data_IF_370798490119
#
_entry.id   IF_370798490119
#
_cell.length_a   1.000
_cell.length_b   1.000
_cell.length_c   1.000
_cell.angle_alpha   90.00
_cell.angle_beta   90.00
_cell.angle_gamma   90.00
#
_symmetry.space_group_name_H-M   'P 1'
#
loop_
_entity.id
_entity.type
_entity.pdbx_description
1 polymer ?
#
# COMPACT_ATOMS: atom_id res chain seq x y z
N UNK A 1 26.85 51.26 -55.13
CA UNK A 1 26.89 52.47 -54.72
C UNK A 1 27.21 51.63 -53.12
N UNK A 2 28.14 51.72 -52.61
CA UNK A 2 28.67 53.02 -51.46
C UNK A 2 27.96 52.78 -50.02
N UNK A 3 28.94 52.50 -48.62
CA UNK A 3 30.33 52.28 -48.44
C UNK A 3 30.79 52.00 -47.14
N UNK A 4 31.96 51.60 -46.87
CA UNK A 4 32.07 51.45 -45.83
C UNK A 4 32.89 52.58 -44.86
N UNK A 5 33.85 52.37 -43.89
CA UNK A 5 34.52 51.24 -43.51
C UNK A 5 34.76 51.09 -41.47
N UNK A 6 35.72 50.21 -41.17
CA UNK A 6 36.55 50.22 -40.56
C UNK A 6 36.22 50.38 -39.12
N UNK A 7 36.38 49.97 -37.90
CA UNK A 7 37.22 48.66 -37.52
C UNK A 7 38.73 49.42 -36.70
N UNK A 8 38.31 49.34 -35.44
CA UNK A 8 39.77 48.99 -34.42
C UNK A 8 39.47 48.76 -33.07
N UNK A 9 39.88 47.21 -32.22
CA UNK A 9 40.82 46.65 -32.02
C UNK A 9 41.76 47.55 -30.89
N UNK A 10 41.66 47.46 -29.43
CA UNK A 10 42.87 46.43 -28.65
C UNK A 10 42.63 46.23 -27.14
N UNK A 11 43.71 45.47 -26.71
CA UNK A 11 42.39 44.59 -25.55
C UNK A 11 43.30 44.62 -24.26
N UNK A 12 43.11 43.15 -23.38
CA UNK A 12 43.98 42.80 -21.91
C UNK A 12 43.36 43.05 -20.46
N UNK A 13 43.56 42.57 -19.46
CA UNK A 13 44.05 41.51 -18.80
C UNK A 13 43.30 41.25 -17.46
N UNK A 14 43.52 40.33 -16.48
CA UNK A 14 44.15 39.18 -16.36
C UNK A 14 43.17 38.07 -15.31
N UNK A 15 42.63 36.87 -15.05
CA UNK A 15 42.19 36.40 -14.31
C UNK A 15 43.14 35.99 -12.79
N UNK A 16 42.39 36.13 -11.82
CA UNK A 16 43.21 35.45 -10.31
C UNK A 16 42.43 34.38 -9.95
N UNK A 17 43.58 34.12 -9.57
CA UNK A 17 43.88 32.20 -9.00
C UNK A 17 44.76 32.71 -7.68
N UNK A 18 44.64 32.38 -6.59
CA UNK A 18 45.55 31.64 -5.26
C UNK A 18 44.68 30.38 -4.74
N UNK A 19 45.73 29.33 -4.55
CA UNK A 19 45.08 28.52 -3.36
C UNK A 19 46.41 28.60 -2.68
N UNK A 20 46.29 27.55 -1.42
CA UNK A 20 45.88 27.71 -0.42
C UNK A 20 47.06 27.75 0.90
N UNK A 21 47.20 27.74 1.72
CA UNK A 21 47.47 28.05 2.95
C UNK A 21 47.13 27.17 4.39
N UNK A 22 48.13 26.08 4.74
CA UNK A 22 48.16 25.22 5.49
C UNK A 22 48.87 26.38 7.04
N UNK A 23 48.02 26.19 8.23
CA UNK A 23 48.40 25.95 9.32
C UNK A 23 48.22 24.88 10.30
N UNK A 24 49.58 24.42 11.01
CA UNK A 24 49.73 23.32 11.67
C UNK A 24 49.75 24.29 13.06
N UNK A 25 49.42 23.18 14.27
CA UNK A 25 50.28 23.48 15.41
C UNK A 25 48.58 23.96 16.29
N UNK A 26 48.45 23.33 17.83
CA UNK A 26 48.82 22.24 18.51
C UNK A 26 48.21 22.04 19.72
N UNK A 27 48.63 20.61 20.24
CA UNK A 27 47.73 19.92 21.31
C UNK A 27 47.84 20.83 22.60
N UNK A 28 46.85 20.57 23.69
CA UNK A 28 46.43 20.74 24.75
C UNK A 28 44.87 20.39 25.57
N UNK A 29 45.25 19.16 26.43
CA UNK A 29 45.13 18.93 27.64
C UNK A 29 44.30 19.12 28.05
N UNK A 30 43.17 19.00 29.12
CA UNK A 30 43.68 17.23 30.08
C UNK A 30 41.80 17.11 30.10
N UNK A 31 41.38 16.00 30.97
CA UNK A 31 40.13 15.19 31.43
C UNK A 31 40.22 13.92 31.14
N UNK A 32 40.83 13.44 32.36
CA UNK A 32 40.73 11.72 32.71
C UNK A 32 39.49 11.72 33.97
N UNK A 33 38.16 10.81 33.41
CA UNK A 33 38.67 9.20 34.26
C UNK A 33 38.13 8.20 33.58
N UNK A 34 37.87 7.36 34.24
CA UNK A 34 37.76 5.91 33.22
C UNK A 34 36.85 4.46 33.95
N UNK A 35 36.59 3.69 32.54
CA UNK A 35 35.36 2.58 33.28
C UNK A 35 36.07 1.42 31.87
N UNK A 36 36.30 0.27 32.57
CA UNK A 36 36.41 -1.22 32.19
C UNK A 36 36.42 -1.41 30.53
N UNK A 37 37.42 -1.94 30.55
CA UNK A 37 37.61 -2.51 28.84
C UNK A 37 37.06 -4.27 29.38
N UNK A 38 36.52 -4.56 28.16
CA UNK A 38 36.21 -5.58 27.50
C UNK A 38 36.52 -5.53 25.98
N UNK A 39 37.50 -5.51 25.23
CA UNK A 39 37.64 -5.43 23.89
C UNK A 39 36.88 -6.41 22.89
N UNK A 40 36.25 -6.37 22.51
CA UNK A 40 35.52 -6.80 21.41
C UNK A 40 35.75 -6.46 20.08
N UNK A 41 36.38 -7.32 19.42
CA UNK A 41 37.96 -7.48 18.02
C UNK A 41 36.27 -6.66 17.27
N UNK A 42 36.70 -5.54 16.61
CA UNK A 42 35.38 -4.59 15.80
C UNK A 42 35.02 -6.06 14.68
N UNK A 43 34.00 -6.14 14.75
CA UNK A 43 33.63 -6.91 13.48
C UNK A 43 33.65 -6.04 12.32
N UNK A 44 34.17 -6.29 11.03
CA UNK A 44 34.35 -5.75 9.91
C UNK A 44 32.81 -5.60 9.44
N UNK A 45 32.35 -4.25 9.08
CA UNK A 45 31.30 -4.43 8.35
C UNK A 45 31.12 -4.56 6.97
N UNK A 46 31.07 -5.87 6.40
CA UNK A 46 30.46 -5.88 4.96
C UNK A 46 29.38 -5.08 4.49
N UNK A 47 29.82 -4.60 2.81
CA UNK A 47 28.45 -4.19 2.41
C UNK A 47 27.08 -4.79 2.14
N UNK A 48 25.76 -4.54 2.11
CA UNK A 48 24.92 -5.00 1.83
C UNK A 48 24.68 -5.43 0.39
N UNK A 49 24.85 -7.04 0.19
CA UNK A 49 25.07 -7.36 -1.03
C UNK A 49 26.32 -7.62 -1.06
N UNK A 50 27.47 -8.19 -0.48
CA UNK A 50 29.09 -8.43 -0.51
C UNK A 50 28.60 -9.81 0.12
N UNK A 51 29.58 -10.51 -1.00
CA UNK A 51 29.99 -12.12 -1.08
C UNK A 51 31.36 -12.23 -0.20
N UNK A 52 31.44 -12.52 0.92
CA UNK A 52 32.80 -12.74 1.95
C UNK A 52 32.76 -14.11 2.28
N UNK A 53 34.44 -14.22 2.67
CA UNK A 53 34.38 -16.01 3.20
C UNK A 53 35.25 -15.28 4.62
N UNK A 54 34.76 -16.19 5.77
CA UNK A 54 35.49 -15.98 7.28
C UNK A 54 36.67 -16.76 7.20
N UNK A 55 37.44 -16.96 8.17
CA UNK A 55 38.87 -17.50 8.41
C UNK A 55 38.56 -18.79 8.65
N UNK A 56 37.08 -19.61 8.39
CA UNK A 56 37.26 -20.89 8.67
C UNK A 56 36.52 -21.52 7.22
N UNK A 57 36.58 -20.65 6.08
CA UNK A 57 36.28 -21.15 4.97
C UNK A 57 34.44 -20.90 4.86
N UNK A 58 33.66 -19.90 6.03
CA UNK A 58 32.21 -20.15 5.53
C UNK A 58 32.18 -18.77 4.48
N UNK A 59 31.33 -18.85 3.36
CA UNK A 59 30.62 -17.81 2.57
C UNK A 59 29.86 -17.28 3.50
N UNK A 60 29.80 -15.87 3.03
CA UNK A 60 28.37 -15.42 3.66
C UNK A 60 28.18 -14.43 2.62
N UNK A 61 26.80 -13.88 2.46
CA UNK A 61 26.16 -13.04 1.86
C UNK A 61 25.67 -11.23 2.59
N UNK A 62 26.41 -10.04 2.61
CA UNK A 62 26.27 -9.61 4.34
C UNK A 62 26.27 -9.99 5.33
N UNK A 63 25.44 -10.26 6.23
CA UNK A 63 25.83 -10.59 7.88
C UNK A 63 25.01 -11.78 7.57
N UNK A 64 24.61 -12.53 6.36
CA UNK A 64 24.14 -14.13 6.33
C UNK A 64 24.93 -15.00 5.87
N UNK A 65 25.23 -16.24 6.79
CA UNK A 65 25.64 -17.33 6.24
C UNK A 65 24.98 -18.00 5.15
N UNK A 66 25.34 -18.33 3.70
CA UNK A 66 24.92 -18.55 2.67
C UNK A 66 24.87 -20.15 2.64
N UNK A 67 24.96 -20.73 3.50
CA UNK A 67 24.87 -22.49 4.22
C UNK A 67 23.30 -22.54 4.33
N UNK A 68 22.68 -20.91 5.33
CA UNK A 68 21.44 -20.52 5.81
C UNK A 68 20.57 -21.16 4.45
N UNK A 69 20.54 -20.99 3.08
CA UNK A 69 19.87 -21.05 2.26
C UNK A 69 19.93 -22.43 1.95
N UNK A 70 18.84 -23.02 1.96
CA UNK A 70 18.95 -24.92 1.78
C UNK A 70 18.72 -24.90 0.34
N UNK A 71 19.64 -25.90 0.09
CA UNK A 71 19.98 -26.22 -1.42
C UNK A 71 18.79 -26.63 -2.15
N UNK A 72 17.52 -27.12 -1.27
CA UNK A 72 16.13 -28.03 -1.80
C UNK A 72 15.27 -27.59 -0.96
N UNK A 73 14.36 -26.29 -0.92
CA UNK A 73 13.79 -25.77 -0.13
C UNK A 73 12.41 -27.23 -0.03
N UNK A 74 12.79 -27.35 -1.09
CA UNK A 74 10.99 -28.50 -1.37
C UNK A 74 10.83 -29.72 -0.37
N UNK A 75 12.10 -30.02 -0.35
CA UNK A 75 12.44 -31.82 -0.02
C UNK A 75 12.29 -31.75 2.25
N UNK A 76 12.01 -30.48 2.62
CA UNK A 76 11.99 -30.10 4.07
C UNK A 76 10.29 -30.28 4.22
N UNK A 77 9.66 -29.59 3.52
CA UNK A 77 8.13 -29.65 3.74
C UNK A 77 7.32 -30.77 3.73
N UNK A 78 7.98 -31.81 3.40
CA UNK A 78 7.35 -33.40 2.70
C UNK A 78 7.60 -34.25 3.73
N UNK A 79 8.53 -34.16 4.85
CA UNK A 79 8.39 -35.37 6.08
C UNK A 79 7.06 -35.33 6.95
N UNK A 80 5.94 -35.78 6.32
CA UNK A 80 4.61 -36.43 7.30
C UNK A 80 5.01 -37.27 7.78
N UNK A 81 5.81 -37.34 9.11
CA UNK A 81 5.60 -38.64 10.06
C UNK A 81 4.44 -38.28 11.44
N UNK A 82 3.34 -39.23 10.60
CA UNK A 82 2.42 -38.96 12.13
C UNK A 82 3.05 -39.18 13.44
N UNK A 83 2.78 -38.44 14.63
CA UNK A 83 3.10 -38.63 15.72
C UNK A 83 1.95 -39.35 16.08
N UNK A 84 2.01 -40.46 16.68
CA UNK A 84 1.20 -41.56 17.05
C UNK A 84 0.38 -41.25 18.40
N UNK A 85 -0.78 -40.99 19.00
CA UNK A 85 -1.67 -40.70 20.24
C UNK A 85 -2.51 -39.80 20.07
N UNK A 86 -4.02 -40.31 20.35
CA UNK A 86 -5.14 -39.21 20.56
C UNK A 86 -6.19 -39.99 19.84
N UNK A 87 -7.23 -41.27 21.00
CA UNK A 87 -8.42 -42.06 20.71
C UNK A 87 -9.59 -40.61 20.30
N UNK A 88 -10.21 -40.66 19.23
CA UNK A 88 -11.54 -40.62 19.05
C UNK A 88 -12.90 -40.90 19.32
N UNK A 89 -13.43 -40.28 19.63
CA UNK A 89 -15.03 -40.59 20.20
C UNK A 89 -15.42 -40.87 18.97
N UNK A 90 -16.29 -42.35 18.65
CA UNK A 90 -17.46 -42.83 17.43
C UNK A 90 -18.64 -41.51 18.45
N UNK A 91 -19.34 -40.81 17.29
CA UNK A 91 -20.61 -40.51 17.03
C UNK A 91 -21.39 -41.24 15.99
N UNK A 92 -22.74 -41.45 16.60
CA UNK A 92 -23.54 -42.55 15.41
C UNK A 92 -24.21 -42.12 14.56
N UNK A 93 -24.25 -42.58 13.54
CA UNK A 93 -25.61 -42.45 12.52
C UNK A 93 -26.67 -42.99 13.04
N UNK A 94 -28.01 -42.32 12.84
CA UNK A 94 -29.63 -42.54 12.99
C UNK A 94 -30.26 -42.29 11.64
N UNK A 95 -30.83 -43.15 10.93
CA UNK A 95 -31.12 -43.11 9.87
C UNK A 95 -33.01 -42.94 9.92
N UNK A 96 -33.44 -41.82 9.38
CA UNK A 96 -35.02 -42.23 9.54
C UNK A 96 -35.83 -41.36 7.99
N UNK A 97 -36.15 -42.78 7.42
CA UNK A 97 -37.36 -42.48 6.60
C UNK A 97 -38.53 -41.80 6.24
N UNK A 98 -39.30 -41.91 5.67
CA UNK A 98 -39.92 -40.64 5.36
C UNK A 98 -42.09 -40.75 5.38
N UNK A 99 -42.08 -39.75 6.00
CA UNK A 99 -43.52 -39.13 5.39
C UNK A 99 -44.31 -38.00 5.53
N UNK A 100 -45.14 -37.86 3.87
CA UNK A 100 -46.16 -36.79 3.49
C UNK A 100 -45.70 -35.65 3.25
N UNK A 101 -46.12 -35.08 1.94
CA UNK A 101 -46.37 -33.54 2.08
C UNK A 101 -47.98 -33.65 1.96
N UNK A 102 -48.56 -32.11 2.21
CA UNK A 102 -49.94 -31.78 1.06
C UNK A 102 -49.83 -30.49 0.92
N UNK A 103 -49.77 -30.09 -0.74
CA UNK A 103 -50.15 -29.05 -1.40
C UNK A 103 -51.39 -28.43 -1.25
N UNK A 104 -51.44 -27.05 -1.20
CA UNK A 104 -52.68 -26.32 -1.83
C UNK A 104 -52.57 -24.94 -2.41
N UNK A 105 -52.96 -24.43 -3.17
CA UNK A 105 -53.45 -24.23 -4.95
C UNK A 105 -53.65 -22.80 -5.11
N UNK A 106 -53.20 -22.58 -6.29
CA UNK A 106 -53.15 -21.01 -6.76
C UNK A 106 -54.02 -20.26 -6.94
N UNK A 107 -54.65 -19.15 -6.74
CA UNK A 107 -55.50 -18.24 -6.94
C UNK A 107 -54.91 -16.68 -6.38
N UNK A 108 -55.56 -15.67 -7.26
CA UNK A 108 -55.65 -14.97 -8.49
C UNK A 108 -54.67 -13.69 -8.64
N UNK A 109 -55.08 -12.44 -9.60
CA UNK A 109 -54.43 -11.54 -9.80
C UNK A 109 -55.82 -10.39 -9.66
N UNK A 110 -55.58 -9.14 -9.75
CA UNK A 110 -56.14 -8.37 -10.36
C UNK A 110 -55.11 -6.82 -10.73
N UNK A 111 -54.54 -6.61 -11.46
CA UNK A 111 -54.87 -5.07 -12.51
C UNK A 111 -54.13 -4.03 -11.40
N UNK A 112 -52.75 -3.51 -12.34
CA UNK A 112 -52.31 -2.19 -11.78
C UNK A 112 -53.79 -0.88 -11.61
N UNK A 113 -52.65 0.19 -11.36
CA UNK A 113 -52.69 1.28 -12.58
C UNK A 113 -51.38 1.82 -12.61
N UNK A 114 -51.11 2.47 -13.44
CA UNK A 114 -49.19 3.51 -14.06
C UNK A 114 -48.96 4.28 -13.03
N UNK A 115 -47.88 4.96 -13.23
CA UNK A 115 -47.88 6.06 -12.90
C UNK A 115 -46.69 6.49 -12.07
N UNK A 116 -45.50 5.78 -11.66
CA UNK A 116 -43.79 6.64 -11.39
C UNK A 116 -42.91 6.05 -12.25
N UNK A 117 -41.97 7.46 -12.24
CA UNK A 117 -40.76 7.42 -13.33
C UNK A 117 -40.15 6.43 -13.16
N UNK A 118 -39.44 5.70 -13.47
CA UNK A 118 -37.79 4.54 -12.99
C UNK A 118 -37.34 5.63 -12.59
N UNK A 119 -36.84 6.30 -11.55
CA UNK A 119 -36.05 6.66 -10.93
C UNK A 119 -35.15 5.11 -10.72
N UNK A 120 -34.39 4.98 -11.45
CA UNK A 120 -33.61 3.68 -10.92
C UNK A 120 -33.20 3.96 -9.66
N UNK A 121 -33.09 2.99 -8.81
CA UNK A 121 -33.34 2.66 -7.65
C UNK A 121 -31.35 2.88 -7.49
N UNK A 122 -31.32 3.74 -6.56
CA UNK A 122 -29.72 4.23 -5.66
C UNK A 122 -29.62 3.12 -5.24
N UNK A 123 -28.46 2.73 -5.57
CA UNK A 123 -28.22 0.99 -4.71
C UNK A 123 -27.84 1.29 -3.39
N UNK A 124 -29.30 1.22 -2.19
CA UNK A 124 -28.83 2.34 -0.84
C UNK A 124 -28.42 0.57 -0.09
N UNK A 125 -26.90 0.89 -0.19
CA UNK A 125 -26.48 0.66 1.47
C UNK A 125 -25.05 0.01 1.05
N UNK A 126 -24.47 -0.77 0.16
CA UNK A 126 -23.26 -0.97 0.81
C UNK A 126 -22.04 -0.31 1.24
N UNK A 127 -22.34 -0.04 2.50
CA UNK A 127 -21.64 1.23 3.78
C UNK A 127 -20.17 0.64 3.10
N UNK A 128 -19.35 1.65 3.34
CA UNK A 128 -17.83 1.75 3.47
C UNK A 128 -17.41 1.32 4.99
N UNK A 129 -17.94 1.57 5.28
CA UNK A 129 -18.15 0.89 7.06
C UNK A 129 -17.90 -0.48 7.34
N UNK A 130 -18.56 -1.12 6.24
CA UNK A 130 -18.79 -2.80 6.15
C UNK A 130 -17.36 -3.42 5.76
N UNK A 131 -16.37 -2.87 4.68
CA UNK A 131 -14.66 -2.78 4.36
C UNK A 131 -14.08 -2.43 5.01
N UNK A 132 -14.05 -0.99 5.44
CA UNK A 132 -13.01 -0.19 6.41
C UNK A 132 -13.13 0.63 7.40
N UNK A 133 -12.75 0.33 8.54
CA UNK A 133 -13.31 0.85 9.45
C UNK A 133 -12.90 2.73 9.63
N UNK A 134 -13.23 3.56 10.81
CA UNK A 134 -12.41 5.24 10.56
C UNK A 134 -11.00 4.94 11.38
N UNK A 135 -11.17 4.15 12.28
CA UNK A 135 -9.49 3.46 12.67
C UNK A 135 -8.94 3.13 11.59
N UNK A 136 -8.99 2.15 10.47
CA UNK A 136 -8.11 1.90 9.35
C UNK A 136 -8.18 2.67 8.76
N UNK A 137 -8.99 3.57 8.21
CA UNK A 137 -8.80 5.25 7.15
C UNK A 137 -7.85 5.64 8.32
N UNK A 138 -7.89 6.31 9.17
CA UNK A 138 -7.25 7.39 9.92
C UNK A 138 -5.64 6.76 10.14
N UNK A 139 -5.31 5.14 10.32
CA UNK A 139 -4.32 4.73 10.04
C UNK A 139 -3.20 4.63 9.09
N UNK A 140 -4.00 4.64 7.57
CA UNK A 140 -3.71 4.17 6.72
C UNK A 140 -3.39 5.49 5.79
N UNK A 141 -4.16 6.63 6.15
CA UNK A 141 -3.67 8.06 6.14
C UNK A 141 -2.04 8.61 6.82
N UNK A 142 -2.30 7.83 8.03
CA UNK A 142 -1.26 8.65 8.96
C UNK A 142 0.37 7.40 8.61
N UNK A 143 -0.01 6.26 7.63
CA UNK A 143 0.95 5.47 7.58
C UNK A 143 1.68 6.56 6.43
N UNK A 144 0.91 6.87 5.05
CA UNK A 144 1.23 7.45 4.32
C UNK A 144 1.48 8.70 4.42
N UNK A 145 1.16 9.76 5.53
CA UNK A 145 1.74 10.69 5.92
C UNK A 145 3.36 10.92 6.44
N UNK A 146 2.96 9.86 7.46
CA UNK A 146 4.58 9.91 7.43
C UNK A 146 5.82 9.33 6.36
N UNK A 147 5.28 8.39 5.89
CA UNK A 147 5.83 7.84 5.06
C UNK A 147 6.71 8.52 4.25
N UNK A 148 5.74 10.05 3.69
CA UNK A 148 5.85 10.97 2.25
C UNK A 148 6.89 12.02 3.61
N UNK A 149 6.71 12.24 5.06
CA UNK A 149 7.32 13.06 5.80
C UNK A 149 8.69 12.85 5.88
N UNK A 150 8.96 11.29 5.98
CA UNK A 150 10.17 11.04 5.93
C UNK A 150 10.90 11.26 4.93
N UNK A 151 10.22 10.96 3.47
CA UNK A 151 10.86 10.71 2.37
C UNK A 151 11.53 12.50 1.71
N UNK A 152 10.17 13.28 1.71
CA UNK A 152 10.46 14.54 1.52
C UNK A 152 11.33 15.22 1.95
N UNK A 153 12.14 15.35 2.93
CA UNK A 153 12.80 16.73 3.46
C UNK A 153 14.02 16.30 2.23
N UNK A 154 14.45 16.29 1.87
CA UNK A 154 15.73 15.66 1.11
C UNK A 154 15.15 15.08 -0.35
N UNK A 155 16.00 16.02 -1.31
CA UNK A 155 16.46 15.36 -2.86
C UNK A 155 16.99 13.67 -3.06
N UNK A 156 17.57 13.56 -1.51
CA UNK A 156 18.36 12.19 -1.70
C UNK A 156 16.82 11.52 -1.67
N UNK A 157 16.40 10.95 -0.27
CA UNK A 157 15.07 10.44 0.50
C UNK A 157 14.24 10.36 -1.28
N UNK A 158 14.36 11.39 -1.63
CA UNK A 158 12.94 11.86 -2.58
C UNK A 158 13.46 10.90 -3.94
N UNK A 159 14.47 11.08 -4.52
CA UNK A 159 15.47 10.05 -4.86
C UNK A 159 15.15 8.60 -4.82
N UNK A 160 15.35 8.14 -3.46
CA UNK A 160 15.23 6.46 -3.76
C UNK A 160 14.16 6.27 -3.49
N UNK A 161 12.64 6.71 -3.34
CA UNK A 161 11.36 6.48 -2.91
C UNK A 161 10.32 6.92 -3.85
N UNK A 162 10.89 7.75 -5.17
CA UNK A 162 10.17 8.47 -5.84
C UNK A 162 9.30 7.38 -6.43
N UNK A 163 9.60 6.40 -7.07
CA UNK A 163 8.89 5.31 -7.65
C UNK A 163 7.81 4.72 -6.69
N UNK A 164 7.49 4.83 -5.40
CA UNK A 164 7.14 4.55 -4.76
C UNK A 164 5.71 5.91 -3.90
N UNK A 165 6.16 6.70 -4.38
CA UNK A 165 4.85 7.87 -3.95
C UNK A 165 3.72 7.88 -4.59
N UNK A 166 3.76 7.65 -5.91
CA UNK A 166 2.57 7.58 -6.82
C UNK A 166 1.49 6.90 -6.26
N UNK A 167 1.39 5.74 -5.58
CA UNK A 167 1.59 4.45 -5.16
C UNK A 167 0.16 5.10 -4.04
N UNK A 168 1.01 5.42 -3.18
CA UNK A 168 0.88 6.36 -2.02
C UNK A 168 0.03 7.76 -2.08
N UNK A 169 0.27 8.42 -2.87
CA UNK A 169 -0.67 9.66 -3.49
C UNK A 169 -2.32 8.72 -3.95
N UNK A 170 -2.23 8.13 -4.68
CA UNK A 170 -3.70 7.44 -5.06
C UNK A 170 -4.46 6.70 -4.46
N UNK A 171 -3.16 5.93 -3.23
CA UNK A 171 -3.99 5.10 -2.20
C UNK A 171 -4.79 6.39 -0.89
N UNK A 172 -3.99 7.42 -1.20
CA UNK A 172 -4.65 8.95 -0.04
C UNK A 172 -5.86 9.23 -1.00
N UNK A 173 -5.74 9.47 -2.43
CA UNK A 173 -6.76 9.91 -3.03
C UNK A 173 -7.84 9.59 -2.78
N UNK A 174 -8.04 7.53 -2.88
CA UNK A 174 -9.02 6.67 -2.89
C UNK A 174 -9.48 6.82 -1.08
N UNK A 175 -8.80 6.72 -0.26
CA UNK A 175 -9.10 6.62 0.59
C UNK A 175 -9.77 7.65 1.34
N UNK A 176 -9.55 9.35 0.50
CA UNK A 176 -10.42 10.74 0.85
C UNK A 176 -11.75 10.54 0.06
N UNK A 177 -12.33 9.84 -1.40
CA UNK A 177 -12.94 9.59 -1.82
C UNK A 177 -13.68 8.74 -0.66
N UNK A 178 -13.42 7.79 -0.29
CA UNK A 178 -14.19 7.01 1.05
C UNK A 178 -14.60 7.54 2.59
N UNK A 179 -13.97 8.13 2.53
CA UNK A 179 -14.13 9.18 3.96
C UNK A 179 -15.20 10.24 3.89
N UNK A 180 -15.53 10.63 2.21
CA UNK A 180 -16.46 11.65 2.16
C UNK A 180 -17.75 10.94 1.67
N UNK A 181 -17.70 9.96 2.09
CA UNK A 181 -18.87 8.81 1.72
C UNK A 181 -18.83 7.71 2.65
N UNK A 182 -18.39 7.98 4.25
CA UNK A 182 -17.69 7.08 4.90
C UNK A 182 -19.31 7.46 5.90
N UNK A 183 -19.97 6.20 6.31
CA UNK A 183 -21.17 6.43 7.65
C UNK A 183 -20.94 6.94 9.12
N UNK A 184 -19.61 6.91 9.53
CA UNK A 184 -19.09 7.33 10.56
C UNK A 184 -17.86 8.71 9.81
N UNK A 185 -18.12 9.79 10.75
CA UNK A 185 -17.20 10.68 10.43
C UNK A 185 -15.97 10.41 10.96
N UNK A 186 -15.03 10.43 10.26
CA UNK A 186 -13.39 10.58 10.24
C UNK A 186 -13.10 11.96 10.86
N UNK A 187 -12.38 12.30 11.48
CA UNK A 187 -11.98 13.49 12.36
C UNK A 187 -11.61 15.12 11.33
N UNK A 188 -11.48 14.64 10.01
CA UNK A 188 -11.01 15.48 8.56
C UNK A 188 -11.60 15.35 7.60
N UNK A 189 -12.94 14.34 7.74
CA UNK A 189 -13.79 14.67 6.59
C UNK A 189 -14.09 15.53 5.81
N UNK A 190 -15.06 16.52 6.51
CA UNK A 190 -15.28 17.38 5.94
C UNK A 190 -14.00 18.75 5.31
N UNK A 191 -12.75 18.46 5.54
CA UNK A 191 -12.07 18.58 4.45
C UNK A 191 -11.02 17.73 3.42
N UNK A 192 -12.05 16.19 3.56
CA UNK A 192 -11.52 15.08 3.11
C UNK A 192 -11.41 15.35 1.00
N UNK A 193 -12.46 16.53 0.82
CA UNK A 193 -11.93 16.42 -1.11
C UNK A 193 -11.23 17.41 -1.38
N UNK A 194 -10.14 18.40 -0.26
CA UNK A 194 -9.18 18.86 -0.46
C UNK A 194 -7.99 17.88 -0.51
N UNK A 195 -7.87 16.81 0.32
CA UNK A 195 -6.98 15.82 0.70
C UNK A 195 -7.18 14.73 -0.76
N UNK A 196 -8.38 14.67 -1.35
CA UNK A 196 -8.26 13.85 -2.46
C UNK A 196 -7.50 14.44 -3.77
N UNK A 197 -8.06 16.40 -3.43
CA UNK A 197 -7.67 16.90 -4.94
C UNK A 197 -5.82 17.32 -4.71
N UNK A 198 -5.64 17.56 -3.56
CA UNK A 198 -3.98 17.51 -3.38
C UNK A 198 -3.40 16.16 -3.99
N UNK A 199 -3.70 14.67 -3.45
CA UNK A 199 -3.44 13.50 -3.62
C UNK A 199 -3.91 13.72 -5.16
N UNK A 200 -4.65 14.29 -6.16
CA UNK A 200 -4.53 13.93 -7.36
C UNK A 200 -3.52 14.99 -7.94
N UNK A 201 -3.22 15.87 -7.47
CA UNK A 201 -2.29 16.72 -7.83
C UNK A 201 -0.77 16.54 -7.80
N UNK A 202 -0.61 15.32 -6.46
CA UNK A 202 0.93 14.89 -6.88
C UNK A 202 0.97 14.00 -7.85
N UNK A 203 0.13 13.33 -8.20
CA UNK A 203 0.10 12.56 -9.65
C UNK A 203 -0.52 13.36 -10.98
N UNK A 204 -0.33 14.11 -11.09
CA UNK A 204 -0.74 15.01 -12.15
C UNK A 204 0.28 14.92 -13.18
N UNK A 205 1.78 14.87 -12.56
CA UNK A 205 3.27 14.60 -13.74
C UNK A 205 3.43 13.42 -13.42
N UNK A 206 4.57 13.05 -14.38
CA UNK A 206 5.35 11.85 -14.17
C UNK A 206 6.81 12.41 -13.56
N UNK A 207 7.21 11.64 -12.09
CA UNK A 207 7.87 12.01 -11.41
C UNK A 207 9.35 12.13 -11.91
N UNK A 208 10.26 12.70 -11.92
CA UNK A 208 11.56 12.97 -11.97
C UNK A 208 12.16 13.29 -11.01
N UNK A 209 13.76 12.56 -10.66
CA UNK A 209 14.42 12.74 -9.74
C UNK A 209 15.24 14.31 -9.68
N UNK A 210 15.41 14.75 -8.50
CA UNK A 210 16.09 16.24 -8.48
C UNK A 210 14.89 17.32 -7.57
N UNK A 211 15.75 18.49 -7.55
CA UNK A 211 14.96 19.26 -6.24
C UNK A 211 13.67 19.76 -6.94
N UNK A 212 13.91 19.65 -8.47
CA UNK A 212 11.86 20.76 -8.99
C UNK A 212 11.29 19.80 -8.22
N UNK A 213 11.13 18.49 -8.67
CA UNK A 213 9.88 17.69 -8.18
C UNK A 213 9.39 17.23 -6.87
N UNK A 214 10.68 17.04 -6.17
CA UNK A 214 11.15 16.77 -4.86
C UNK A 214 10.21 18.02 -4.22
N UNK A 215 10.56 19.60 -4.74
CA UNK A 215 9.94 20.39 -3.98
C UNK A 215 8.55 21.06 -3.93
N UNK A 216 8.19 20.29 -5.58
CA UNK A 216 6.06 20.58 -5.77
C UNK A 216 5.59 19.50 -5.12
N UNK A 217 6.15 18.19 -4.60
CA UNK A 217 5.49 17.52 -4.03
C UNK A 217 5.60 17.22 -2.31
N UNK A 218 6.82 18.00 -1.92
CA UNK A 218 6.65 18.53 -0.37
C UNK A 218 5.63 19.50 -0.47
N UNK A 219 5.30 20.61 -1.40
CA UNK A 219 4.87 21.57 -0.71
C UNK A 219 3.17 20.88 -0.80
N UNK A 220 2.71 20.19 -1.74
CA UNK A 220 1.49 19.54 -1.67
C UNK A 220 1.25 18.76 -0.95
N UNK A 221 2.42 18.03 -0.25
CA UNK A 221 2.43 17.17 1.17
C UNK A 221 2.43 18.15 2.07
N UNK A 222 2.62 19.18 2.49
CA UNK A 222 3.04 20.09 3.50
C UNK A 222 1.25 20.79 3.35
N UNK A 223 0.64 21.31 2.50
CA UNK A 223 -0.62 21.52 2.72
C UNK A 223 -1.57 20.66 3.00
N UNK A 224 -1.19 19.31 2.70
CA UNK A 224 -2.04 18.05 2.52
C UNK A 224 -2.23 17.67 4.09
N UNK A 225 -1.02 17.93 4.78
CA UNK A 225 -0.70 17.30 6.24
C UNK A 225 -1.42 18.28 6.93
N UNK A 226 -0.90 20.05 6.47
CA UNK A 226 -2.07 20.95 7.27
C UNK A 226 -3.24 20.90 7.38
N UNK A 227 -4.38 20.29 5.95
CA UNK A 227 -5.27 20.28 5.75
C UNK A 227 -5.99 18.82 6.60
N UNK A 228 -5.28 18.26 7.14
CA UNK A 228 -5.52 16.82 7.65
C UNK A 228 -5.74 17.44 9.42
N UNK A 229 -4.55 18.46 9.65
CA UNK A 229 -5.18 19.12 10.82
C UNK A 229 -5.76 20.20 11.52
N UNK A 230 -6.44 20.59 10.53
CA UNK A 230 -7.90 21.16 10.24
C UNK A 230 -7.35 22.66 10.08
N UNK A 231 -5.71 22.82 9.83
CA UNK A 231 -4.95 24.07 9.65
C UNK A 231 -4.85 24.07 8.10
N UNK A 232 -6.59 24.44 7.05
CA UNK A 232 -6.37 24.28 6.31
C UNK A 232 -5.76 25.44 5.06
N UNK A 233 -4.58 25.42 4.40
CA UNK A 233 -4.51 26.82 3.72
C UNK A 233 -5.35 27.35 3.02
N UNK A 234 -5.19 28.91 3.67
CA UNK A 234 -6.60 29.82 2.76
C UNK A 234 -6.34 29.93 1.52
N UNK A 235 -5.46 29.78 0.88
CA UNK A 235 -5.33 29.74 -0.83
C UNK A 235 -5.56 28.65 -1.45
N UNK A 236 -5.60 27.48 -0.86
CA UNK A 236 -6.05 26.51 -2.00
C UNK A 236 -7.39 26.92 -2.49
N UNK A 237 -7.49 26.68 -3.83
CA UNK A 237 -8.32 26.20 -4.50
C UNK A 237 -9.21 25.33 -3.82
N UNK A 238 -10.89 25.57 -4.66
CA UNK A 238 -11.79 24.93 -4.06
C UNK A 238 -11.84 23.54 -5.15
N UNK A 239 -11.84 22.87 -5.01
CA UNK A 239 -11.42 21.15 -5.57
C UNK A 239 -12.87 21.15 -6.29
N UNK A 240 -13.13 20.30 -7.33
CA UNK A 240 -14.46 20.23 -7.99
C UNK A 240 -14.98 19.09 -7.45
N UNK A 241 -16.13 19.27 -7.69
CA UNK A 241 -16.82 17.91 -6.87
C UNK A 241 -17.41 16.60 -7.70
N UNK A 242 -17.09 17.00 -9.23
CA UNK A 242 -17.07 15.68 -10.11
C UNK A 242 -16.37 14.82 -10.17
N UNK A 243 -14.84 15.29 -10.00
CA UNK A 243 -14.07 14.40 -9.27
C UNK A 243 -14.29 12.71 -8.79
N UNK A 244 -14.35 11.98 -9.69
CA UNK A 244 -14.50 10.57 -9.41
C UNK A 244 -13.58 9.64 -8.96
N UNK A 245 -13.28 8.30 -8.17
CA UNK A 245 -12.59 7.85 -7.81
C UNK A 245 -11.31 7.55 -8.68
N UNK A 246 -11.37 7.53 -10.34
CA UNK A 246 -11.06 7.21 -11.38
C UNK A 246 -10.08 7.95 -11.75
N UNK A 247 -10.45 9.35 -11.61
CA UNK A 247 -9.76 10.61 -11.93
C UNK A 247 -8.52 10.89 -11.02
N UNK A 248 -8.75 10.39 -9.78
CA UNK A 248 -8.09 10.69 -8.83
C UNK A 248 -6.93 9.44 -8.56
N UNK A 249 -7.72 7.91 -8.53
CA UNK A 249 -6.91 7.01 -7.92
C UNK A 249 -6.74 5.86 -9.45
N UNK A 250 -5.57 6.26 -10.24
CA UNK A 250 -5.55 5.27 -11.14
C UNK A 250 -5.60 3.58 -10.85
N UNK A 251 -6.28 2.94 -11.85
CA UNK A 251 -6.46 1.88 -11.24
C UNK A 251 -4.91 0.44 -11.12
N UNK A 252 -3.81 0.86 -12.23
CA UNK A 252 -2.74 0.44 -11.88
C UNK A 252 -2.10 0.62 -10.48
N UNK A 253 -2.19 2.03 -10.11
CA UNK A 253 -1.07 2.54 -8.56
C UNK A 253 -2.35 1.84 -7.44
N UNK A 254 -3.67 2.10 -7.34
CA UNK A 254 -4.73 1.00 -6.33
C UNK A 254 -4.14 -0.36 -6.26
N UNK A 255 -3.83 -1.27 -7.56
CA UNK A 255 -3.10 -2.20 -7.66
C UNK A 255 -1.95 -3.01 -6.94
N UNK A 256 -1.18 -1.50 -7.44
CA UNK A 256 0.39 -1.62 -6.83
C UNK A 256 -0.24 -1.89 -4.93
N UNK A 257 -0.74 -1.26 -4.97
CA UNK A 257 -1.05 -1.00 -3.39
C UNK A 257 -1.62 -2.50 -2.69
N UNK A 258 -2.61 -3.27 -3.72
CA UNK A 258 -3.12 -4.42 -3.28
C UNK A 258 -2.00 -5.33 -3.27
N UNK A 259 -1.10 -5.48 -4.35
CA UNK A 259 0.49 -6.12 -4.48
C UNK A 259 1.00 -5.65 -3.34
N UNK A 260 1.36 -4.66 -2.78
CA UNK A 260 2.25 -4.08 -1.26
C UNK A 260 1.32 -5.08 -0.03
N UNK A 261 -0.20 -5.32 -0.30
CA UNK A 261 -0.75 -5.47 0.56
C UNK A 261 -0.73 -7.38 1.09
N UNK A 262 -0.98 -7.56 -0.68
CA UNK A 262 -0.72 -9.03 -0.55
C UNK A 262 0.96 -9.66 -0.21
N UNK A 263 1.95 -8.76 -0.97
CA UNK A 263 3.03 -9.51 -0.51
C UNK A 263 3.36 -9.23 1.10
N UNK A 264 2.44 -8.36 2.01
CA UNK A 264 2.87 -7.67 3.27
C UNK A 264 2.35 -9.41 4.03
N UNK A 265 0.93 -9.48 3.66
CA UNK A 265 0.70 -10.64 4.93
C UNK A 265 1.74 -12.03 4.37
N UNK A 266 1.91 -12.10 3.16
CA UNK A 266 2.19 -14.01 2.86
C UNK A 266 3.75 -13.25 3.49
N UNK A 267 4.48 -12.20 3.51
CA UNK A 267 5.73 -12.49 3.96
C UNK A 267 5.88 -12.12 5.87
N UNK A 268 5.54 -11.57 6.07
CA UNK A 268 4.75 -11.09 7.50
C UNK A 268 4.36 -11.99 8.51
N UNK A 269 2.86 -12.31 7.78
CA UNK A 269 2.15 -13.40 8.55
C UNK A 269 2.08 -14.84 7.92
N UNK A 270 2.99 -15.47 7.24
CA UNK A 270 2.80 -16.65 6.92
C UNK A 270 3.00 -17.95 7.60
N UNK A 271 3.05 -17.55 8.67
CA UNK A 271 2.68 -18.82 9.52
C UNK A 271 1.99 -18.52 10.27
N UNK A 272 0.76 -19.55 11.52
CA UNK A 272 0.32 -19.35 12.75
C UNK A 272 0.67 -18.98 13.37
N UNK A 273 1.49 -18.89 14.17
CA UNK A 273 2.59 -17.79 14.92
C UNK A 273 2.83 -16.37 14.60
N UNK A 274 2.87 -16.26 13.50
CA UNK A 274 3.30 -14.93 13.00
C UNK A 274 2.24 -14.57 12.58
N UNK A 275 0.76 -15.26 11.99
CA UNK A 275 -0.56 -14.05 12.15
C UNK A 275 -0.88 -13.92 13.41
N UNK A 276 -0.90 -14.43 14.69
CA UNK A 276 -1.49 -14.21 15.59
C UNK A 276 -0.41 -13.24 16.68
N UNK A 277 0.53 -13.15 16.22
CA UNK A 277 1.65 -11.51 16.21
C UNK A 277 1.27 -10.50 15.26
N UNK A 278 0.58 -10.50 14.46
CA UNK A 278 0.42 -9.45 13.35
C UNK A 278 -1.26 -9.20 12.80
N UNK A 279 -1.81 -9.94 13.92
CA UNK A 279 -3.39 -9.62 13.12
C UNK A 279 -4.25 -8.48 12.84
N UNK A 280 -3.51 -7.10 13.58
CA UNK A 280 -3.83 -5.64 13.40
C UNK A 280 -3.66 -5.41 12.04
N UNK A 281 -2.06 -5.61 11.97
CA UNK A 281 -1.72 -5.20 10.58
C UNK A 281 -2.40 -6.33 9.62
N UNK A 282 -2.19 -7.90 9.36
CA UNK A 282 -3.33 -8.47 8.72
C UNK A 282 -5.05 -7.89 8.40
N UNK A 283 -5.54 -7.61 9.28
CA UNK A 283 -7.31 -6.85 9.04
C UNK A 283 -6.66 -5.44 8.71
N UNK A 284 -5.89 -4.92 8.76
CA UNK A 284 -5.42 -3.66 7.93
C UNK A 284 -5.72 -3.84 6.74
N UNK A 285 -4.46 -4.66 6.38
CA UNK A 285 -3.82 -4.54 4.90
C UNK A 285 -5.69 -5.47 3.96
N UNK A 286 -5.81 -6.04 4.24
CA UNK A 286 -6.83 -6.92 4.40
C UNK A 286 -8.45 -5.98 3.88
N UNK A 287 -8.67 -5.03 4.80
CA UNK A 287 -9.65 -3.98 5.02
C UNK A 287 -9.49 -2.94 3.81
N UNK A 288 -7.67 -2.58 3.68
CA UNK A 288 -7.88 -1.43 2.36
C UNK A 288 -7.66 -2.71 1.01
N UNK A 289 -7.41 -3.68 1.45
CA UNK A 289 -7.51 -4.82 -0.41
C UNK A 289 -9.11 -4.73 -0.33
N UNK A 290 -9.70 -5.02 0.12
CA UNK A 290 -11.24 -5.34 -0.03
C UNK A 290 -12.19 -3.97 -0.40
N UNK A 291 -11.02 -2.91 0.03
CA UNK A 291 -11.53 -1.43 -0.36
C UNK A 291 -11.49 -0.79 -1.60
N UNK A 292 -10.01 -1.46 -2.16
CA UNK A 292 -9.56 -0.61 -3.60
C UNK A 292 -10.26 -1.87 -4.50
N UNK A 293 -10.28 -3.35 -4.09
CA UNK A 293 -11.30 -4.19 -5.14
C UNK A 293 -12.28 -3.83 -5.50
N UNK A 294 -13.04 -2.85 -4.28
CA UNK A 294 -14.40 -2.47 -4.89
C UNK A 294 -14.55 -1.19 -5.65
N UNK A 295 -13.36 -0.19 -4.95
CA UNK A 295 -12.84 1.21 -6.06
C UNK A 295 -12.99 0.86 -7.37
N UNK A 296 -12.00 -0.40 -7.81
CA UNK A 296 -11.99 -0.47 -9.16
C UNK A 296 -13.41 -0.93 -10.05
N UNK A 297 -14.31 -1.25 -9.15
CA UNK A 297 -15.82 -1.62 -10.46
C UNK A 297 -16.75 -0.07 -10.25
N UNK A 298 -16.49 0.78 -9.90
CA UNK A 298 -17.20 1.91 -9.73
C UNK A 298 -16.91 2.63 -11.07
N UNK A 299 -18.06 3.24 -11.25
CA UNK A 299 -17.70 4.34 -12.54
C UNK A 299 -16.42 4.85 -13.06
N UNK A 300 -16.35 4.74 -14.36
CA UNK A 300 -14.88 5.60 -14.57
C UNK A 300 -13.36 4.76 -15.02
N UNK A 301 -13.13 3.57 -14.92
CA UNK A 301 -12.55 2.52 -14.67
C UNK A 301 -12.72 1.56 -15.90
N UNK A 302 -13.89 1.60 -17.28
CA UNK A 302 -14.13 1.13 -17.70
C UNK A 302 -14.56 -0.43 -18.16
N UNK A 303 -15.10 -0.30 -16.76
CA UNK A 303 -15.40 -2.38 -16.62
C UNK A 303 -16.27 -2.01 -15.63
N UNK A 304 -17.44 -1.24 -14.97
CA UNK A 304 -18.44 -1.49 -14.35
C UNK A 304 -19.21 -2.27 -14.77
N UNK A 305 -19.63 -2.00 -16.49
CA UNK A 305 -20.38 -3.17 -16.54
C UNK A 305 -20.02 -4.65 -16.90
N UNK A 306 -18.77 -4.70 -17.24
CA UNK A 306 -18.01 -6.26 -17.33
C UNK A 306 -18.22 -7.20 -15.96
N UNK A 307 -19.21 -8.29 -16.34
CA UNK A 307 -19.84 -9.08 -15.36
C UNK A 307 -18.46 -10.18 -14.68
N UNK A 308 -17.80 -10.20 -15.57
CA UNK A 308 -16.31 -11.23 -15.44
C UNK A 308 -14.89 -10.44 -14.33
N UNK A 309 -14.89 -9.09 -14.92
CA UNK A 309 -13.74 -7.99 -14.24
C UNK A 309 -14.82 -7.77 -12.53
N UNK A 310 -15.37 -7.55 -12.86
CA UNK A 310 -16.50 -7.59 -11.51
C UNK A 310 -16.69 -8.77 -10.40
N UNK A 311 -16.89 -9.34 -11.16
CA UNK A 311 -16.84 -11.58 -10.50
C UNK A 311 -15.34 -11.45 -9.80
N UNK A 312 -13.87 -11.41 -10.70
CA UNK A 312 -13.13 -11.15 -9.90
C UNK A 312 -12.63 -10.21 -8.86
N UNK A 313 -12.94 -9.03 -9.01
CA UNK A 313 -13.17 -7.79 -8.15
C UNK A 313 -13.78 -8.48 -6.85
N UNK A 314 -14.66 -8.60 -6.81
CA UNK A 314 -15.94 -9.49 -5.69
C UNK A 314 -15.39 -10.71 -4.76
N UNK A 315 -14.76 -11.38 -6.14
CA UNK A 315 -14.23 -12.54 -5.54
C UNK A 315 -12.80 -12.34 -4.62
N UNK A 316 -12.20 -10.88 -4.89
CA UNK A 316 -10.98 -10.25 -4.00
C UNK A 316 -12.03 -9.65 -2.97
N UNK A 317 -12.93 -8.77 -2.62
CA UNK A 317 -13.44 -8.04 -1.31
C UNK A 317 -13.83 -9.49 -0.74
N UNK A 318 -14.58 -10.75 -0.90
CA UNK A 318 -15.03 -11.66 -0.13
C UNK A 318 -13.86 -12.42 0.48
N UNK A 319 -12.67 -12.84 -0.16
CA UNK A 319 -11.29 -13.13 0.22
C UNK A 319 -10.26 -12.33 1.20
N UNK A 320 -10.82 -11.23 0.93
CA UNK A 320 -9.94 -10.47 2.20
C UNK A 320 -11.16 -10.02 3.34
N UNK A 321 -12.17 -9.77 3.47
CA UNK A 321 -12.80 -9.90 4.13
C UNK A 321 -13.00 -11.24 5.14
N UNK A 322 -12.72 -12.59 4.66
CA UNK A 322 -12.52 -13.61 4.83
C UNK A 322 -11.06 -13.78 5.86
N UNK A 323 -10.01 -12.87 5.34
CA UNK A 323 -8.69 -12.40 6.21
C UNK A 323 -8.71 -11.89 7.22
N UNK A 324 -9.45 -10.98 6.65
CA UNK A 324 -9.56 -10.01 8.14
C UNK A 324 -10.39 -11.04 9.36
N UNK A 325 -11.69 -11.54 9.07
CA UNK A 325 -11.86 -12.41 10.04
C UNK A 325 -10.98 -13.74 10.54
N UNK A 326 -10.57 -13.83 9.84
CA UNK A 326 -9.58 -14.94 10.40
C UNK A 326 -8.27 -14.62 10.96
N UNK A 327 -7.56 -13.55 10.48
CA UNK A 327 -6.55 -12.46 11.50
C UNK A 327 -7.29 -12.20 13.39
N UNK A 328 -8.60 -11.92 12.60
CA UNK A 328 -9.32 -11.80 14.22
C UNK A 328 -9.39 -13.10 15.09
N UNK A 329 -10.03 -13.98 14.25
CA UNK A 329 -9.63 -15.15 15.23
C UNK A 329 -8.89 -16.14 15.73
N UNK A 330 -7.60 -15.42 14.92
CA UNK A 330 -6.23 -16.39 14.50
C UNK A 330 -6.24 -18.02 14.44
N UNK A 331 -6.90 -18.30 13.19
CA UNK A 331 -7.23 -19.17 12.17
C UNK A 331 -6.53 -18.93 11.18
N UNK A 332 -5.76 -19.64 10.97
CA UNK A 332 -4.22 -19.70 10.11
C UNK A 332 -4.56 -20.08 9.23
N UNK A 333 -5.38 -21.71 9.23
CA UNK A 333 -6.00 -22.34 8.03
C UNK A 333 -7.06 -21.30 7.09
N UNK A 334 -7.88 -20.51 7.54
CA UNK A 334 -8.61 -20.25 6.67
C UNK A 334 -8.06 -19.02 6.16
N UNK A 335 -6.91 -18.41 6.94
CA UNK A 335 -6.01 -17.37 6.30
C UNK A 335 -5.60 -17.58 5.32
N UNK A 336 -4.60 -18.68 5.42
CA UNK A 336 -3.75 -19.20 3.95
C UNK A 336 -4.65 -19.41 3.15
N UNK A 337 -5.41 -20.05 3.55
CA UNK A 337 -6.62 -20.35 2.19
C UNK A 337 -7.57 -18.91 1.24
N UNK A 338 -7.46 -18.33 2.50
CA UNK A 338 -7.98 -17.17 1.39
C UNK A 338 -7.54 -16.12 1.08
N UNK A 339 -6.00 -16.02 1.41
CA UNK A 339 -4.96 -15.33 0.64
C UNK A 339 -4.56 -16.39 -0.46
N UNK A 340 -5.04 -17.32 -0.52
CA UNK A 340 -4.70 -18.01 -1.85
C UNK A 340 -5.86 -18.07 -2.80
N UNK A 341 -7.31 -18.02 -2.33
CA UNK A 341 -8.32 -17.31 -3.01
C UNK A 341 -7.63 -15.64 -3.31
N UNK A 342 -7.35 -15.07 -3.07
CA UNK A 342 -6.93 -13.64 -3.20
C UNK A 342 -5.93 -13.75 -4.62
N UNK A 343 -4.86 -14.30 -4.21
CA UNK A 343 -3.59 -15.01 -5.72
C UNK A 343 -3.93 -15.29 -6.67
N UNK A 344 -5.20 -15.94 -6.49
CA UNK A 344 -5.99 -16.91 -8.16
C UNK A 344 -6.78 -16.50 -8.53
N UNK A 345 -7.30 -15.27 -7.84
CA UNK A 345 -8.27 -14.47 -8.52
C UNK A 345 -7.40 -13.12 -9.47
N UNK A 346 -6.21 -12.45 -8.34
CA UNK A 346 -5.38 -11.87 -9.20
C UNK A 346 -4.57 -12.10 -10.60
N UNK A 347 -4.61 -13.46 -10.32
CA UNK A 347 -3.77 -14.21 -11.95
C UNK A 347 -4.80 -14.42 -12.79
N UNK A 348 -5.78 -14.68 -12.67
CA UNK A 348 -7.03 -14.67 -13.41
C UNK A 348 -7.30 -13.26 -13.88
N UNK A 349 -7.35 -12.57 -13.39
CA UNK A 349 -7.88 -11.10 -13.53
C UNK A 349 -6.64 -10.78 -14.59
N UNK A 350 -5.32 -10.74 -14.29
CA UNK A 350 -4.26 -10.55 -15.34
C UNK A 350 -4.47 -11.21 -16.58
N UNK A 351 -4.48 -12.21 -16.03
CA UNK A 351 -4.37 -13.34 -17.89
C UNK A 351 -5.53 -12.81 -18.83
N UNK A 352 -6.99 -12.34 -17.99
CA UNK A 352 -7.71 -11.82 -19.09
C UNK A 352 -7.86 -10.70 -19.38
N UNK A 353 -7.43 -9.59 -18.48
CA UNK A 353 -7.27 -7.98 -18.89
C UNK A 353 -6.10 -6.88 -18.75
N UNK A 354 -4.95 -7.69 -17.89
CA UNK A 354 -3.73 -7.16 -18.36
C UNK A 354 -2.90 -7.49 -19.94
N UNK A 355 -3.26 -6.66 -20.42
CA UNK A 355 -2.54 -6.79 -22.00
C UNK A 355 -1.11 -6.39 -21.32
N UNK A 356 0.20 -7.04 -22.28
CA UNK A 356 1.77 -6.82 -22.18
C UNK A 356 2.15 -5.26 -22.52
#
# INVERSE_FOLDING_TARGET
>A
SSAGPTVTNNPGSAPGTTDPSANTATSGATGTDPAAGKSRTAAVKHGRGEVWVDEKGQKWFGDVPMDAFFDQPYTVASNATPIDGGSTPTAVVSNAGPTDVPVPTVTETPTAPSGTETTTPSASGDSWGNLISEVELDNEVKAIRNFLNENLQSVSNYNSSMLMIPSKAATLGALAGVAMEHPNAVSWKDDAKYVRDLAKQMNSETLRSGPKDQKRILGLYEAMSDTLNRSRPADLAEPPESDGFAEVSPMALLMRRMEEAQNRMKTEAGTDSALASRKEMVAHEAALMATFAKIVTLPGYGYEDDPKFTGYAKTVVEAALTIKGAAEGNDFATYELALTKVSTSCNNCHMDYKSE
#
